data_IF_653876441263
#
_entry.id   IF_653876441263
#
_cell.length_a   1.000
_cell.length_b   1.000
_cell.length_c   1.000
_cell.angle_alpha   90.00
_cell.angle_beta   90.00
_cell.angle_gamma   90.00
#
_symmetry.space_group_name_H-M   'P 1'
#
loop_
_entity.id
_entity.type
_entity.pdbx_description
1 polymer ?
#
# COMPACT_ATOMS: atom_id res chain seq x y z
N UNK A 1 61.57 19.61 28.00
CA UNK A 1 60.42 19.62 28.12
C UNK A 1 59.30 19.16 27.27
N UNK A 2 58.44 18.76 27.75
CA UNK A 2 57.06 18.04 27.35
C UNK A 2 56.97 17.97 25.87
N UNK A 3 55.68 16.46 25.75
CA UNK A 3 54.79 15.66 26.34
C UNK A 3 53.79 15.53 25.26
N UNK A 4 52.95 14.44 25.70
CA UNK A 4 52.00 14.10 25.37
C UNK A 4 52.25 12.78 23.77
N UNK A 5 52.01 11.04 24.31
CA UNK A 5 50.95 10.47 25.00
C UNK A 5 49.56 10.61 24.40
N UNK A 6 49.08 9.62 23.54
CA UNK A 6 47.98 9.22 23.38
C UNK A 6 47.60 8.16 22.29
N UNK A 7 47.90 6.89 22.78
CA UNK A 7 47.20 5.91 22.00
C UNK A 7 47.48 4.27 22.72
N UNK A 8 47.13 3.85 23.40
CA UNK A 8 46.97 3.40 24.33
C UNK A 8 46.13 2.81 25.22
N UNK A 9 44.91 3.31 25.02
CA UNK A 9 43.90 2.77 25.97
C UNK A 9 42.59 2.68 25.39
N UNK A 10 42.38 1.59 24.69
CA UNK A 10 40.92 1.27 24.07
C UNK A 10 40.95 -0.72 24.07
N UNK A 11 41.75 -1.31 24.44
CA UNK A 11 41.35 -2.56 24.40
C UNK A 11 41.33 -3.55 25.90
N UNK A 12 41.43 -2.54 26.83
CA UNK A 12 41.73 -3.50 28.28
C UNK A 12 40.30 -3.04 29.00
N UNK A 13 39.07 -2.25 28.61
CA UNK A 13 38.00 -1.90 29.08
C UNK A 13 37.08 -3.66 29.12
N UNK A 14 36.78 -4.22 28.04
CA UNK A 14 36.12 -4.97 27.44
C UNK A 14 36.53 -6.53 28.76
N UNK A 15 37.51 -7.18 29.33
CA UNK A 15 37.86 -7.63 29.79
C UNK A 15 37.75 -7.71 31.33
N UNK A 16 37.43 -7.06 31.60
CA UNK A 16 37.13 -6.80 32.96
C UNK A 16 35.80 -5.77 33.88
N UNK A 17 34.89 -6.20 32.97
CA UNK A 17 33.42 -5.83 33.06
C UNK A 17 32.77 -7.85 33.43
N UNK A 18 33.21 -8.44 32.19
CA UNK A 18 32.72 -9.74 32.14
C UNK A 18 33.27 -10.32 33.08
N UNK A 19 34.01 -9.96 34.00
CA UNK A 19 35.02 -10.83 35.33
C UNK A 19 33.96 -10.61 36.73
N UNK A 20 33.48 -9.18 36.43
CA UNK A 20 32.65 -8.66 37.75
C UNK A 20 31.40 -8.73 37.97
N UNK A 21 30.47 -9.60 36.63
CA UNK A 21 29.37 -9.93 37.09
C UNK A 21 29.23 -11.33 37.36
N UNK A 22 29.98 -12.27 36.57
CA UNK A 22 29.93 -13.76 36.87
C UNK A 22 30.44 -14.07 38.58
N UNK A 23 31.11 -13.53 39.01
CA UNK A 23 31.47 -12.89 40.48
C UNK A 23 30.60 -12.58 41.82
N UNK A 24 29.47 -12.28 41.38
CA UNK A 24 28.21 -11.90 42.02
C UNK A 24 26.81 -12.71 41.97
N UNK A 25 27.01 -13.90 41.37
CA UNK A 25 26.17 -15.26 40.91
C UNK A 25 26.48 -16.25 41.78
N UNK A 26 27.25 -16.29 42.59
CA UNK A 26 28.39 -17.86 43.01
C UNK A 26 28.10 -17.25 44.54
N UNK A 27 27.87 -16.36 45.12
CA UNK A 27 28.27 -15.70 46.45
C UNK A 27 26.66 -15.63 47.30
N UNK A 28 26.01 -15.85 46.89
CA UNK A 28 24.64 -15.99 48.34
C UNK A 28 23.88 -17.07 48.65
N UNK A 29 24.50 -18.03 48.89
CA UNK A 29 24.16 -19.40 49.19
C UNK A 29 24.91 -19.92 50.75
N UNK A 30 23.85 -19.00 51.23
CA UNK A 30 24.48 -19.63 52.98
C UNK A 30 23.96 -18.71 54.36
N UNK A 31 23.48 -19.37 54.97
CA UNK A 31 22.48 -18.62 56.06
C UNK A 31 21.14 -18.04 56.43
N UNK A 32 20.07 -18.21 56.36
CA UNK A 32 19.49 -17.69 57.27
C UNK A 32 18.44 -19.24 57.94
N UNK A 33 18.84 -19.76 59.00
CA UNK A 33 18.07 -20.52 59.89
C UNK A 33 17.61 -19.47 60.86
N UNK A 34 16.50 -19.19 60.77
CA UNK A 34 15.60 -18.56 61.36
C UNK A 34 13.93 -18.63 61.36
N UNK A 35 13.11 -19.34 62.43
CA UNK A 35 12.14 -19.73 62.45
C UNK A 35 11.15 -18.26 62.95
N UNK A 36 10.30 -18.11 61.86
CA UNK A 36 9.18 -17.36 62.15
C UNK A 36 9.42 -15.70 61.24
N UNK A 37 8.65 -15.79 60.08
CA UNK A 37 8.14 -14.53 59.99
C UNK A 37 7.35 -14.83 58.40
N UNK A 38 6.25 -14.14 58.70
CA UNK A 38 4.97 -13.99 57.66
C UNK A 38 5.52 -14.08 56.05
N UNK A 39 5.34 -14.64 54.92
CA UNK A 39 5.53 -14.84 53.66
C UNK A 39 5.66 -13.29 53.25
N UNK A 40 6.83 -13.27 52.61
CA UNK A 40 7.34 -11.31 51.88
C UNK A 40 6.06 -10.74 51.44
N UNK A 41 5.56 -10.09 52.22
CA UNK A 41 4.52 -8.72 51.54
C UNK A 41 4.84 -8.24 50.69
N UNK A 42 4.21 -8.76 49.52
CA UNK A 42 5.03 -7.95 48.10
C UNK A 42 3.87 -6.87 48.09
N UNK A 43 4.46 -5.92 47.57
CA UNK A 43 3.65 -4.16 48.01
C UNK A 43 3.46 -3.91 47.14
N UNK A 44 2.64 -4.55 45.77
CA UNK A 44 2.76 -3.90 44.35
C UNK A 44 2.61 -2.43 44.44
N UNK A 45 3.82 -2.14 43.49
CA UNK A 45 3.99 -0.44 42.89
C UNK A 45 2.70 -0.13 42.38
N UNK A 46 2.48 1.23 42.45
CA UNK A 46 1.56 1.88 42.40
C UNK A 46 1.05 1.53 40.61
N UNK A 47 2.25 1.24 39.93
CA UNK A 47 2.75 1.44 38.47
C UNK A 47 1.99 -0.55 37.97
N UNK A 48 2.28 -1.41 39.22
CA UNK A 48 1.39 -2.97 38.94
C UNK A 48 -0.06 -3.26 39.31
N UNK A 49 -0.48 -2.02 40.08
CA UNK A 49 -1.52 -2.41 40.77
C UNK A 49 -2.78 -1.83 39.37
N UNK A 50 -2.16 -0.72 38.11
CA UNK A 50 -2.50 -0.58 37.23
C UNK A 50 -2.90 -2.00 35.85
N UNK A 51 -1.78 -3.22 36.06
CA UNK A 51 -1.47 -3.64 35.49
C UNK A 51 -2.57 -5.12 35.22
N UNK A 52 -3.41 -4.82 34.46
CA UNK A 52 -5.00 -6.29 35.49
C UNK A 52 -4.19 -7.31 34.42
N UNK A 53 -3.46 -7.64 32.89
CA UNK A 53 -2.88 -8.73 32.78
C UNK A 53 -1.45 -9.11 32.83
N UNK A 54 -0.86 -10.27 33.91
CA UNK A 54 0.75 -10.12 33.91
C UNK A 54 1.06 -10.33 32.36
N UNK A 55 2.45 -9.82 32.23
CA UNK A 55 3.20 -9.65 31.16
C UNK A 55 4.10 -11.14 31.25
N UNK A 56 3.05 -11.80 29.70
CA UNK A 56 3.68 -13.08 29.73
C UNK A 56 4.64 -13.37 28.42
N UNK A 57 6.03 -13.58 28.84
CA UNK A 57 7.08 -13.74 27.77
C UNK A 57 7.06 -15.12 27.33
N UNK A 58 6.00 -16.09 27.51
CA UNK A 58 5.63 -17.48 26.84
C UNK A 58 4.41 -17.41 26.54
N UNK A 59 3.71 -17.01 25.32
CA UNK A 59 2.52 -17.03 24.82
C UNK A 59 2.14 -18.48 24.80
N UNK A 60 0.59 -18.93 25.58
CA UNK A 60 -0.50 -20.12 25.40
C UNK A 60 -0.73 -20.87 24.27
N UNK A 61 -0.78 -19.57 23.04
CA UNK A 61 -1.22 -20.11 21.44
C UNK A 61 0.19 -19.72 20.61
N UNK A 62 0.01 -19.79 19.98
CA UNK A 62 1.20 -19.49 18.57
C UNK A 62 0.06 -18.42 18.16
N UNK A 63 0.77 -17.10 17.79
CA UNK A 63 0.37 -16.13 16.96
C UNK A 63 -0.45 -16.25 15.39
N UNK A 64 -0.11 -17.00 14.60
CA UNK A 64 -0.80 -17.48 13.49
C UNK A 64 -2.46 -18.01 14.57
N UNK A 65 -2.69 -19.15 15.06
CA UNK A 65 -3.79 -19.25 15.63
C UNK A 65 -5.13 -18.42 16.53
N UNK A 66 -4.36 -17.04 17.39
CA UNK A 66 -5.11 -16.07 17.67
C UNK A 66 -5.22 -15.14 16.69
N UNK A 67 -4.44 -15.63 15.31
CA UNK A 67 -4.65 -14.67 14.40
C UNK A 67 -6.02 -14.80 13.57
N UNK A 68 -6.25 -15.68 13.44
CA UNK A 68 -7.26 -16.86 12.70
C UNK A 68 -8.58 -16.77 13.89
N UNK A 69 -8.46 -16.14 15.46
CA UNK A 69 -9.87 -16.86 16.04
C UNK A 69 -10.31 -15.42 16.87
N UNK A 70 -9.41 -14.44 16.84
CA UNK A 70 -9.48 -13.30 17.41
C UNK A 70 -10.80 -12.60 17.13
N UNK A 71 -11.23 -12.30 16.12
CA UNK A 71 -12.58 -11.59 15.48
C UNK A 71 -14.05 -12.67 15.90
N UNK A 72 -13.63 -13.46 16.77
CA UNK A 72 -14.63 -14.36 16.94
C UNK A 72 -15.13 -14.51 18.26
N UNK A 73 -13.95 -13.55 19.16
CA UNK A 73 -14.00 -13.54 20.49
C UNK A 73 -15.34 -13.02 20.77
N UNK A 74 -16.05 -13.40 21.77
CA UNK A 74 -16.65 -13.15 22.85
C UNK A 74 -16.87 -13.26 24.19
N UNK A 75 -17.86 -12.64 25.18
CA UNK A 75 -18.05 -13.01 26.17
C UNK A 75 -19.09 -13.81 26.37
N UNK A 76 -19.18 -15.05 27.31
CA UNK A 76 -20.02 -15.89 27.63
C UNK A 76 -21.59 -15.86 27.98
N UNK A 77 -22.06 -15.59 27.19
CA UNK A 77 -23.81 -15.60 26.94
C UNK A 77 -24.38 -16.63 27.79
N UNK A 78 -25.79 -16.41 28.60
CA UNK A 78 -26.56 -17.34 29.18
C UNK A 78 -27.29 -18.22 28.22
N UNK A 79 -27.41 -17.78 26.85
CA UNK A 79 -27.89 -18.53 25.99
C UNK A 79 -26.97 -19.98 25.52
N UNK A 80 -25.50 -20.06 25.96
CA UNK A 80 -24.78 -20.83 26.02
C UNK A 80 -25.11 -21.87 26.89
N UNK A 81 -25.42 -21.79 28.30
CA UNK A 81 -26.18 -22.82 29.31
C UNK A 81 -25.21 -22.42 30.40
N UNK A 82 -24.38 -21.37 30.46
CA UNK A 82 -24.24 -21.37 31.85
C UNK A 82 -24.91 -20.65 33.05
N UNK A 83 -24.87 -21.26 33.78
CA UNK A 83 -25.18 -21.48 35.02
C UNK A 83 -25.42 -20.05 35.84
N UNK A 84 -24.22 -19.35 35.74
CA UNK A 84 -24.08 -17.93 36.47
C UNK A 84 -22.29 -17.35 35.51
N UNK A 85 -22.60 -16.11 35.00
CA UNK A 85 -21.61 -15.48 34.33
C UNK A 85 -21.42 -14.40 35.36
N UNK A 86 -20.26 -14.37 35.76
CA UNK A 86 -19.99 -13.16 37.04
C UNK A 86 -18.86 -12.34 36.44
N UNK A 87 -18.59 -11.14 36.50
CA UNK A 87 -17.54 -10.22 36.24
C UNK A 87 -17.22 -9.73 37.15
N UNK A 88 -15.61 -10.07 37.87
CA UNK A 88 -15.54 -9.69 39.05
C UNK A 88 -14.80 -8.65 38.97
N UNK A 89 -13.48 -8.49 37.82
CA UNK A 89 -13.12 -7.55 37.56
C UNK A 89 -13.62 -6.26 37.12
N UNK A 90 -14.75 -5.77 36.43
CA UNK A 90 -15.50 -4.85 36.22
C UNK A 90 -17.23 -5.04 35.92
N UNK A 91 -17.65 -4.40 35.39
CA UNK A 91 -18.98 -4.55 35.04
C UNK A 91 -19.23 -5.40 33.92
N UNK A 92 -20.98 -5.57 33.62
CA UNK A 92 -20.66 -6.36 32.00
C UNK A 92 -20.45 -5.66 31.13
N UNK A 93 -20.98 -4.52 31.17
CA UNK A 93 -20.79 -3.27 29.62
C UNK A 93 -19.48 -3.21 29.79
N UNK A 94 -18.28 -2.51 30.55
CA UNK A 94 -16.86 -2.31 30.74
C UNK A 94 -16.16 -3.75 30.04
N UNK A 95 -16.86 -4.79 30.40
CA UNK A 95 -16.08 -5.87 29.88
C UNK A 95 -16.35 -5.88 28.17
N UNK A 96 -17.52 -6.03 27.80
CA UNK A 96 -18.20 -6.03 26.50
C UNK A 96 -16.97 -4.75 26.08
N UNK A 97 -17.12 -3.40 26.20
CA UNK A 97 -16.12 -2.56 25.56
C UNK A 97 -14.45 -2.50 25.70
N UNK A 98 -14.10 -3.29 26.77
CA UNK A 98 -12.92 -3.58 26.49
C UNK A 98 -12.47 -4.92 25.57
N UNK A 99 -12.95 -5.91 25.48
CA UNK A 99 -13.20 -6.76 24.47
C UNK A 99 -13.61 -6.49 23.54
N UNK A 100 -14.37 -5.43 22.93
CA UNK A 100 -14.45 -5.16 21.50
C UNK A 100 -13.56 -4.08 21.28
N UNK A 101 -13.03 -3.26 22.38
CA UNK A 101 -11.76 -2.58 21.51
C UNK A 101 -10.17 -3.50 21.36
N UNK A 102 -9.93 -4.53 22.15
CA UNK A 102 -8.97 -5.59 21.97
C UNK A 102 -9.37 -6.00 20.73
N UNK A 103 -10.53 -6.76 20.20
CA UNK A 103 -10.90 -6.64 19.03
C UNK A 103 -10.68 -5.47 17.82
N UNK A 104 -11.04 -5.08 17.83
CA UNK A 104 -10.50 -3.64 16.85
C UNK A 104 -9.09 -3.18 17.13
N UNK A 105 -8.42 -3.22 17.81
CA UNK A 105 -7.18 -3.11 18.02
C UNK A 105 -6.35 -4.09 16.99
N UNK A 106 -6.72 -5.09 17.63
CA UNK A 106 -5.82 -6.35 16.94
C UNK A 106 -6.56 -6.18 15.11
N UNK A 107 -7.81 -6.07 15.08
CA UNK A 107 -7.89 -5.37 13.45
C UNK A 107 -7.51 -4.75 12.68
N UNK A 108 -6.64 -3.56 13.25
CA UNK A 108 -6.17 -3.11 13.02
C UNK A 108 -4.53 -3.33 12.77
N UNK A 109 -3.89 -3.67 13.92
CA UNK A 109 -2.74 -4.52 13.83
C UNK A 109 -2.26 -5.87 12.53
N UNK A 110 -3.46 -6.87 12.34
CA UNK A 110 -3.65 -8.10 12.31
C UNK A 110 -3.77 -8.08 10.51
N UNK A 111 -3.15 -8.56 9.56
CA UNK A 111 -3.77 -9.05 8.08
C UNK A 111 -4.71 -9.77 8.05
N UNK A 112 -5.41 -9.72 6.98
CA UNK A 112 -6.19 -10.88 7.15
C UNK A 112 -5.66 -12.18 6.46
N UNK A 113 -5.35 -12.88 6.75
CA UNK A 113 -4.38 -13.39 5.88
C UNK A 113 -4.62 -14.76 4.91
N UNK A 114 -5.65 -14.89 4.74
CA UNK A 114 -6.72 -15.79 4.29
C UNK A 114 -7.27 -15.63 3.05
N UNK A 115 -6.97 -13.83 2.94
CA UNK A 115 -7.75 -13.33 2.02
C UNK A 115 -7.84 -13.51 0.46
N UNK A 116 -8.39 -13.59 -0.61
CA UNK A 116 -7.90 -13.72 -1.33
C UNK A 116 -8.98 -13.34 -2.62
N UNK A 117 -8.76 -12.64 -3.82
CA UNK A 117 -9.61 -11.84 -4.35
C UNK A 117 -10.67 -12.62 -5.21
N UNK A 118 -11.76 -12.20 -5.29
CA UNK A 118 -12.42 -12.48 -5.39
C UNK A 118 -12.82 -12.70 -6.64
N UNK A 119 -14.17 -13.38 -7.06
CA UNK A 119 -14.40 -13.35 -8.65
C UNK A 119 -14.60 -12.27 -9.91
N UNK A 120 -15.04 -11.30 -8.66
CA UNK A 120 -15.64 -9.83 -9.01
C UNK A 120 -14.67 -9.13 -9.66
N UNK A 121 -13.57 -9.23 -8.74
CA UNK A 121 -12.02 -8.29 -8.96
C UNK A 121 -11.00 -9.13 -9.91
N UNK A 122 -11.00 -10.14 -9.89
CA UNK A 122 -10.71 -10.86 -11.51
C UNK A 122 -11.35 -10.23 -12.81
N UNK A 123 -12.50 -10.80 -12.75
CA UNK A 123 -13.30 -10.31 -13.42
C UNK A 123 -12.81 -9.00 -14.36
N UNK A 124 -12.92 -8.10 -13.04
CA UNK A 124 -13.01 -6.31 -13.42
C UNK A 124 -11.12 -6.19 -13.52
N UNK A 125 -9.90 -7.10 -13.63
CA UNK A 125 -9.16 -7.06 -13.80
C UNK A 125 -8.93 -7.38 -14.76
N UNK A 126 -9.45 -8.42 -15.66
CA UNK A 126 -9.28 -9.05 -16.86
C UNK A 126 -10.47 -8.22 -17.91
N UNK A 127 -11.17 -7.20 -17.21
CA UNK A 127 -11.70 -6.27 -18.47
C UNK A 127 -10.80 -5.05 -18.59
N UNK A 128 -10.23 -4.53 -17.38
CA UNK A 128 -9.79 -3.90 -17.58
C UNK A 128 -7.61 -3.72 -18.12
N UNK A 129 -7.34 -4.81 -18.14
CA UNK A 129 -6.59 -5.65 -19.53
C UNK A 129 -6.84 -5.86 -20.41
N UNK A 130 -7.97 -5.86 -21.35
CA UNK A 130 -8.08 -5.87 -22.18
C UNK A 130 -8.43 -4.36 -22.61
N UNK A 131 -9.14 -3.30 -21.91
CA UNK A 131 -9.70 -2.34 -22.65
C UNK A 131 -8.05 -1.57 -22.58
N UNK A 132 -6.82 -1.70 -21.82
CA UNK A 132 -6.09 -1.19 -21.65
C UNK A 132 -4.78 -1.17 -22.43
N UNK A 133 -4.93 -2.59 -22.95
CA UNK A 133 -4.54 -3.00 -24.54
C UNK A 133 -5.07 -2.26 -25.43
N UNK A 134 -6.22 -2.36 -25.65
CA UNK A 134 -7.26 -1.90 -26.79
C UNK A 134 -6.94 -0.40 -26.82
N UNK A 135 -6.75 0.67 -25.68
CA UNK A 135 -6.65 2.10 -25.56
C UNK A 135 -5.07 2.35 -26.42
N UNK A 136 -3.55 1.06 -26.23
CA UNK A 136 -2.56 1.68 -25.98
C UNK A 136 -2.30 1.14 -27.72
N UNK A 137 -2.94 0.20 -28.05
CA UNK A 137 -3.06 0.05 -30.02
C UNK A 137 -3.81 0.84 -30.59
N UNK A 138 -5.39 1.71 -29.81
CA UNK A 138 -5.51 2.50 -30.53
C UNK A 138 -4.41 3.86 -30.69
N UNK A 139 -4.01 4.48 -29.22
CA UNK A 139 -2.81 5.53 -29.37
C UNK A 139 -2.09 4.99 -30.94
N UNK A 140 -1.24 3.61 -30.79
CA UNK A 140 -0.39 3.17 -31.63
C UNK A 140 -0.89 3.62 -33.14
N UNK A 141 -1.97 3.15 -33.44
CA UNK A 141 -2.52 3.29 -34.60
C UNK A 141 -2.83 4.82 -34.98
N UNK A 142 -3.46 5.57 -34.29
CA UNK A 142 -3.98 7.23 -34.35
C UNK A 142 -2.21 7.73 -34.72
N UNK A 143 -1.17 7.69 -34.35
CA UNK A 143 0.42 8.15 -34.01
C UNK A 143 0.84 7.32 -35.43
N UNK A 144 0.10 6.54 -36.00
CA UNK A 144 0.63 5.94 -37.46
C UNK A 144 0.40 5.99 -38.52
N UNK A 145 -1.03 7.04 -38.35
CA UNK A 145 -2.17 7.09 -39.14
C UNK A 145 -1.17 8.34 -40.10
N UNK A 146 -1.18 8.34 -41.39
CA UNK A 146 -0.60 9.50 -42.42
C UNK A 146 -1.23 10.75 -42.13
N UNK A 147 -2.05 10.91 -41.63
CA UNK A 147 -2.92 12.10 -41.68
C UNK A 147 -2.20 12.51 -39.98
N UNK A 148 -1.65 11.87 -39.07
CA UNK A 148 -1.18 12.19 -37.69
C UNK A 148 0.08 12.44 -38.12
N UNK A 149 0.90 11.63 -39.11
CA UNK A 149 2.36 11.55 -39.07
C UNK A 149 2.59 13.05 -39.89
N UNK A 150 2.01 13.71 -40.95
CA UNK A 150 1.32 14.79 -41.85
C UNK A 150 1.23 16.09 -40.74
N UNK A 151 0.57 15.72 -39.45
CA UNK A 151 0.62 17.05 -38.77
C UNK A 151 1.67 17.21 -37.87
N UNK A 152 2.27 15.56 -37.36
CA UNK A 152 3.48 16.04 -36.15
C UNK A 152 4.73 16.80 -37.63
N UNK A 153 4.80 16.21 -38.77
CA UNK A 153 6.00 16.61 -39.59
C UNK A 153 5.86 18.01 -39.67
N UNK A 154 4.89 18.77 -39.97
CA UNK A 154 4.43 20.13 -40.02
C UNK A 154 4.61 20.63 -38.94
N UNK A 155 4.47 20.37 -37.94
CA UNK A 155 4.40 21.38 -36.36
C UNK A 155 5.82 21.09 -36.05
N UNK A 156 6.92 20.28 -36.55
CA UNK A 156 7.91 19.83 -35.82
C UNK A 156 8.87 20.81 -37.23
N UNK A 157 8.72 21.06 -38.35
CA UNK A 157 8.94 21.88 -39.29
C UNK A 157 8.55 23.35 -39.00
N UNK A 158 7.59 23.85 -38.10
CA UNK A 158 7.22 25.35 -37.92
C UNK A 158 8.14 25.62 -36.41
N UNK A 159 8.72 24.99 -35.46
CA UNK A 159 8.98 25.02 -33.98
C UNK A 159 10.77 25.33 -34.27
N UNK A 160 10.95 24.59 -36.06
CA UNK A 160 12.66 25.01 -36.17
C UNK A 160 12.55 26.13 -36.77
N UNK A 161 11.52 27.34 -36.92
CA UNK A 161 11.83 28.71 -37.88
C UNK A 161 11.07 29.58 -36.39
N UNK A 162 10.82 29.12 -35.97
CA UNK A 162 10.27 30.46 -34.51
C UNK A 162 11.20 30.36 -33.64
N UNK A 163 12.30 31.44 -33.61
CA UNK A 163 13.13 31.63 -32.02
C UNK A 163 12.42 33.01 -31.80
N UNK A 164 11.15 33.00 -30.44
CA UNK A 164 10.72 33.99 -30.35
C UNK A 164 9.28 34.72 -30.63
N UNK A 165 8.24 33.99 -30.55
CA UNK A 165 7.34 34.84 -30.01
C UNK A 165 6.16 33.97 -29.65
N UNK A 166 5.70 34.68 -28.36
CA UNK A 166 4.42 34.09 -27.41
C UNK A 166 3.34 33.96 -28.26
N UNK A 167 2.93 32.54 -28.10
CA UNK A 167 1.89 32.50 -28.74
C UNK A 167 0.82 31.49 -27.40
N UNK A 168 0.75 32.61 -26.87
CA UNK A 168 -0.86 32.35 -26.27
C UNK A 168 -1.82 32.04 -27.37
N UNK A 169 -1.58 30.41 -27.72
CA UNK A 169 -2.69 30.27 -28.74
C UNK A 169 -3.66 30.06 -27.78
N UNK A 170 -4.91 30.40 -27.69
CA UNK A 170 -6.42 30.54 -27.52
C UNK A 170 -6.72 28.94 -26.40
N UNK A 171 -6.82 28.62 -25.40
CA UNK A 171 -7.46 27.57 -24.83
C UNK A 171 -8.97 28.15 -25.42
N UNK A 172 -9.57 27.25 -26.88
CA UNK A 172 -10.45 27.51 -27.41
C UNK A 172 -11.37 25.88 -26.39
N UNK A 173 -12.53 26.18 -25.29
CA UNK A 173 -12.86 25.78 -24.24
C UNK A 173 -12.56 23.89 -24.36
N UNK A 174 -11.80 23.20 -23.88
CA UNK A 174 -11.80 22.17 -24.28
C UNK A 174 -12.71 21.28 -23.30
N UNK A 175 -13.55 20.42 -24.90
CA UNK A 175 -15.01 19.82 -23.86
C UNK A 175 -14.66 19.32 -22.56
N UNK A 176 -15.50 19.63 -21.22
CA UNK A 176 -15.35 19.00 -20.87
C UNK A 176 -14.99 17.23 -20.49
N UNK A 177 -13.58 17.13 -19.77
CA UNK A 177 -12.97 15.73 -19.75
C UNK A 177 -14.14 15.23 -20.06
N UNK A 178 -15.29 14.82 -18.09
CA UNK A 178 -15.58 14.07 -17.92
C UNK A 178 -16.74 14.06 -18.52
N UNK A 179 -17.55 15.08 -19.47
CA UNK A 179 -18.58 14.84 -21.03
C UNK A 179 -18.23 14.07 -21.74
N UNK A 180 -17.21 13.39 -21.88
CA UNK A 180 -16.71 12.41 -22.88
C UNK A 180 -17.15 10.74 -22.87
N UNK A 181 -18.07 10.68 -24.17
CA UNK A 181 -18.88 9.24 -23.91
C UNK A 181 -17.63 8.48 -24.34
N UNK A 182 -16.82 8.27 -25.32
CA UNK A 182 -15.71 7.69 -26.08
C UNK A 182 -14.72 8.53 -25.78
N UNK A 183 -13.89 7.52 -24.79
CA UNK A 183 -12.55 7.94 -24.81
C UNK A 183 -11.11 8.08 -26.36
N UNK A 184 -12.18 6.96 -26.86
CA UNK A 184 -10.90 6.58 -28.39
C UNK A 184 -11.65 7.30 -29.46
N UNK A 185 -12.36 8.33 -29.31
CA UNK A 185 -12.95 9.28 -30.35
C UNK A 185 -14.14 10.33 -29.81
N UNK A 186 -12.88 11.36 -29.69
CA UNK A 186 -13.31 12.55 -29.10
C UNK A 186 -13.60 13.75 -30.39
N UNK A 187 -14.10 12.93 -31.20
CA UNK A 187 -14.19 13.98 -32.42
C UNK A 187 -12.79 13.78 -34.04
N UNK A 188 -12.87 13.37 -34.88
CA UNK A 188 -12.25 13.19 -36.59
C UNK A 188 -11.03 11.88 -36.07
N UNK A 189 -11.94 10.82 -34.86
CA UNK A 189 -11.17 9.66 -34.41
C UNK A 189 -9.34 9.51 -34.02
N UNK A 190 -9.71 10.76 -33.63
CA UNK A 190 -8.71 11.62 -32.10
C UNK A 190 -9.00 10.61 -30.62
N UNK A 191 -8.23 9.78 -30.24
CA UNK A 191 -8.41 9.30 -29.00
C UNK A 191 -7.60 10.29 -27.91
N UNK A 192 -8.58 10.44 -26.47
CA UNK A 192 -8.30 11.12 -25.60
C UNK A 192 -7.27 11.47 -25.03
N UNK A 193 -6.29 9.88 -25.19
CA UNK A 193 -4.97 9.74 -24.90
C UNK A 193 -3.77 10.14 -25.83
N UNK A 194 -4.20 10.82 -26.70
CA UNK A 194 -3.33 10.57 -27.86
C UNK A 194 -2.23 10.81 -27.91
N UNK A 195 -2.50 11.86 -26.47
CA UNK A 195 -0.76 12.68 -26.33
C UNK A 195 0.20 11.75 -25.10
N UNK A 196 -0.49 10.87 -24.48
CA UNK A 196 0.11 9.88 -23.32
C UNK A 196 1.24 9.58 -23.76
N UNK A 197 2.79 9.66 -22.91
CA UNK A 197 3.59 8.74 -23.24
C UNK A 197 3.57 7.57 -22.36
N UNK A 198 5.12 6.72 -21.96
CA UNK A 198 5.03 5.81 -20.99
C UNK A 198 4.37 5.98 -19.78
N UNK A 199 5.07 7.14 -19.01
CA UNK A 199 4.77 7.88 -17.65
C UNK A 199 3.42 8.19 -17.48
N UNK A 200 2.59 8.61 -18.72
CA UNK A 200 0.85 8.45 -18.23
C UNK A 200 0.55 6.91 -18.29
N UNK A 201 0.71 6.59 -18.88
CA UNK A 201 0.32 4.42 -19.13
C UNK A 201 0.87 4.05 -17.77
N UNK A 202 2.07 4.70 -17.04
CA UNK A 202 1.66 4.16 -15.78
C UNK A 202 0.91 4.35 -14.84
N UNK A 203 1.13 5.91 -15.31
CA UNK A 203 0.16 7.08 -14.56
C UNK A 203 -1.12 6.42 -13.96
N UNK A 204 -1.86 5.97 -15.34
CA UNK A 204 -2.79 5.36 -15.54
C UNK A 204 -3.53 3.96 -15.06
N UNK A 205 -2.17 3.05 -15.02
CA UNK A 205 -2.25 1.91 -14.15
C UNK A 205 -2.37 2.26 -12.46
N UNK A 206 -1.19 2.87 -12.31
CA UNK A 206 -1.16 3.62 -10.91
C UNK A 206 -2.28 3.88 -10.30
N UNK A 207 -3.21 4.52 -10.81
CA UNK A 207 -4.51 5.16 -10.46
C UNK A 207 -5.75 4.00 -10.43
N UNK A 208 -5.80 2.92 -11.35
CA UNK A 208 -6.93 1.61 -11.42
C UNK A 208 -6.27 1.15 -10.62
N UNK A 209 -4.73 0.91 -9.92
CA UNK A 209 -4.81 -0.77 -9.10
C UNK A 209 -4.77 0.22 -7.47
N UNK A 210 -4.52 1.11 -7.43
CA UNK A 210 -4.40 1.92 -6.04
C UNK A 210 -6.46 1.79 -5.96
N UNK A 211 -6.67 2.62 -6.62
CA UNK A 211 -8.62 2.01 -6.75
C UNK A 211 -9.05 1.02 -6.09
N UNK A 212 -9.41 0.07 -7.20
CA UNK A 212 -9.12 -1.46 -7.44
C UNK A 212 -8.91 -2.22 -6.62
N UNK A 213 -7.97 -1.94 -5.78
CA UNK A 213 -7.33 -2.59 -4.25
C UNK A 213 -7.96 -2.47 -3.27
N UNK A 214 -8.43 -0.86 -3.15
CA UNK A 214 -9.40 -0.28 -2.19
C UNK A 214 -10.98 -0.80 -2.15
N UNK A 215 -11.58 -0.90 -3.07
CA UNK A 215 -12.81 -1.62 -3.42
C UNK A 215 -12.94 -2.82 -3.19
N UNK A 216 -12.02 -3.50 -3.88
CA UNK A 216 -11.69 -5.28 -3.82
C UNK A 216 -11.78 -5.83 -2.59
N UNK A 217 -10.81 -5.28 -2.05
CA UNK A 217 -10.61 -5.08 -0.47
C UNK A 217 -12.00 -5.25 0.38
N UNK A 218 -12.45 -4.01 0.58
CA UNK A 218 -13.82 -3.48 1.05
C UNK A 218 -14.91 -5.26 0.50
N UNK A 219 -15.34 -5.06 -0.76
CA UNK A 219 -15.90 -6.36 -1.38
C UNK A 219 -15.89 -7.76 -0.52
N UNK A 220 -14.28 -8.00 -0.54
CA UNK A 220 -14.06 -8.95 -0.23
C UNK A 220 -13.45 -9.76 1.39
N UNK A 221 -13.15 -8.48 2.51
CA UNK A 221 -13.29 -8.65 3.88
C UNK A 221 -14.35 -8.53 4.00
N UNK A 222 -15.44 -7.84 3.60
CA UNK A 222 -16.35 -7.38 4.15
C UNK A 222 -16.73 -7.36 5.30
N UNK A 223 -15.91 -6.74 6.29
CA UNK A 223 -15.96 -6.19 7.89
C UNK A 223 -15.82 -4.82 8.01
N UNK A 224 -16.97 -4.35 8.17
CA UNK A 224 -16.97 -2.67 8.85
C UNK A 224 -15.89 -2.15 9.55
N UNK A 225 -15.56 -3.08 10.39
CA UNK A 225 -14.26 -2.81 11.19
C UNK A 225 -13.31 -2.38 10.32
N UNK A 226 -12.68 -2.67 9.66
CA UNK A 226 -11.63 -3.03 8.47
C UNK A 226 -12.15 -2.26 7.50
N UNK A 227 -12.48 -0.51 7.77
CA UNK A 227 -12.93 0.42 6.78
C UNK A 227 -12.10 0.64 5.68
N UNK A 228 -10.73 0.14 5.75
CA UNK A 228 -9.33 0.46 4.86
C UNK A 228 -8.32 -0.50 5.29
N UNK A 229 -7.08 -0.21 3.90
CA UNK A 229 -5.79 -1.17 4.18
C UNK A 229 -5.13 -0.30 5.30
N UNK A 230 -4.38 -0.53 6.41
CA UNK A 230 -3.48 -0.41 6.90
C UNK A 230 -2.32 -0.01 5.73
N UNK A 231 -1.56 1.09 5.96
CA UNK A 231 -0.08 1.11 5.16
C UNK A 231 1.03 0.04 5.57
N UNK A 232 0.96 -0.17 6.87
CA UNK A 232 2.20 -1.18 6.83
C UNK A 232 1.50 -2.35 6.38
N UNK A 233 0.30 -2.87 5.87
CA UNK A 233 0.10 -4.19 4.97
C UNK A 233 -0.24 -4.06 3.99
N UNK A 234 0.22 -3.15 2.98
CA UNK A 234 -0.04 -2.52 1.84
C UNK A 234 0.19 -3.49 0.87
N UNK A 235 1.52 -3.78 0.98
CA UNK A 235 2.20 -4.33 -0.15
C UNK A 235 1.86 -5.75 0.23
N UNK A 236 1.22 -6.35 1.07
CA UNK A 236 0.95 -7.93 1.83
C UNK A 236 -0.61 -8.00 0.91
N UNK A 237 -1.28 -6.74 0.40
CA UNK A 237 -2.73 -6.99 0.00
C UNK A 237 -2.25 -6.64 -1.59
N UNK A 238 -1.81 -5.93 -2.03
CA UNK A 238 -0.88 -5.49 -3.42
C UNK A 238 -0.57 -6.60 -3.90
N UNK A 239 -0.12 -7.26 -3.20
CA UNK A 239 1.09 -8.25 -3.80
C UNK A 239 0.02 -9.22 -3.65
N UNK A 240 -1.11 -9.84 -3.36
CA UNK A 240 -2.07 -10.66 -2.89
C UNK A 240 -3.32 -10.24 -3.97
N UNK A 241 -3.60 -9.39 -4.51
CA UNK A 241 -4.48 -9.06 -5.89
C UNK A 241 -3.81 -8.79 -7.23
N UNK A 242 -2.98 -8.66 -7.38
CA UNK A 242 -1.78 -8.10 -8.51
C UNK A 242 -0.51 -8.87 -8.87
N UNK A 243 -0.45 -9.48 -7.76
CA UNK A 243 0.69 -10.90 -7.82
C UNK A 243 2.00 -9.97 -8.11
N UNK A 244 2.06 -8.83 -7.74
CA UNK A 244 3.52 -7.66 -8.05
C UNK A 244 3.56 -6.85 -6.59
N UNK A 245 4.93 -6.30 -6.29
CA UNK A 245 5.07 -5.64 -5.58
C UNK A 245 5.29 -4.43 -5.83
N UNK A 246 4.66 -3.11 -5.27
CA UNK A 246 4.65 -1.76 -5.60
C UNK A 246 5.98 -0.85 -4.42
N UNK A 247 6.90 -0.62 -5.27
CA UNK A 247 7.99 0.27 -4.80
C UNK A 247 7.67 1.51 -4.65
N UNK A 248 7.75 2.36 -3.86
CA UNK A 248 7.70 3.81 -3.99
C UNK A 248 8.80 4.18 -4.55
N UNK A 249 10.09 3.94 -4.43
CA UNK A 249 11.46 4.16 -5.09
C UNK A 249 11.35 3.93 -7.06
N UNK A 250 10.50 3.45 -7.40
CA UNK A 250 10.07 3.04 -8.80
C UNK A 250 9.78 4.15 -9.26
N UNK A 251 8.60 5.13 -8.55
CA UNK A 251 8.15 6.02 -9.21
C UNK A 251 8.92 7.66 -8.74
N UNK A 252 9.99 7.24 -8.51
CA UNK A 252 10.44 8.91 -7.81
C UNK A 252 9.94 9.20 -6.31
N UNK A 253 9.51 8.22 -5.56
CA UNK A 253 9.40 8.72 -4.22
C UNK A 253 9.50 7.63 -3.13
N UNK A 254 9.94 8.12 -1.69
CA UNK A 254 10.46 7.51 -0.63
C UNK A 254 9.26 6.63 0.30
N UNK A 255 8.26 7.52 0.19
CA UNK A 255 7.19 6.91 0.79
C UNK A 255 5.88 6.39 0.03
N UNK A 256 4.70 5.71 0.79
CA UNK A 256 3.61 5.25 0.04
C UNK A 256 2.38 6.48 -0.21
N UNK A 257 2.53 7.45 0.73
CA UNK A 257 2.21 9.09 1.00
C UNK A 257 2.82 9.66 -0.47
N UNK A 258 3.60 9.59 -0.71
CA UNK A 258 4.01 10.29 -1.67
C UNK A 258 3.82 9.80 -2.76
N UNK A 259 3.80 8.48 -3.33
CA UNK A 259 3.01 7.93 -4.57
C UNK A 259 1.58 7.99 -4.78
N UNK A 260 0.62 8.42 -3.03
CA UNK A 260 -0.71 8.55 -3.08
C UNK A 260 -0.79 9.77 -4.00
N UNK A 261 0.20 10.69 -3.86
CA UNK A 261 -0.31 12.19 -3.86
C UNK A 261 0.34 12.43 -5.46
N UNK A 262 0.82 11.37 -5.92
CA UNK A 262 1.41 11.23 -7.95
C UNK A 262 -0.06 11.29 -8.49
N UNK A 263 -1.16 10.31 -7.73
CA UNK A 263 -2.53 9.69 -8.01
C UNK A 263 -3.56 10.58 -7.01
N UNK A 264 -3.79 11.51 -6.72
CA UNK A 264 -4.03 11.99 -5.13
C UNK A 264 -5.78 12.00 -5.60
N UNK A 265 -6.46 11.50 -7.00
CA UNK A 265 -7.54 11.84 -7.64
C UNK A 265 -8.27 10.50 -7.21
N UNK A 266 -7.63 9.37 -7.34
CA UNK A 266 -7.83 8.04 -7.23
C UNK A 266 -7.60 7.60 -5.43
N UNK A 267 -6.40 7.70 -4.85
CA UNK A 267 -5.95 7.10 -3.47
C UNK A 267 -5.78 8.49 -2.72
N UNK A 268 -5.58 7.91 -1.22
CA UNK A 268 -5.08 8.74 -0.29
C UNK A 268 -4.44 8.36 0.98
N UNK A 269 -3.78 8.61 1.77
CA UNK A 269 -3.73 8.08 3.24
C UNK A 269 -4.06 9.21 3.93
N UNK A 270 -5.05 8.45 4.85
CA UNK A 270 -6.21 8.89 5.82
C UNK A 270 -6.03 8.30 7.43
N UNK A 271 -5.06 8.72 8.66
CA UNK A 271 -4.98 8.25 9.52
C UNK A 271 -4.33 6.81 9.55
N UNK A 272 -3.42 6.74 8.71
CA UNK A 272 -2.59 5.19 8.00
C UNK A 272 -3.41 4.14 7.24
N UNK A 273 -4.76 4.76 6.78
CA UNK A 273 -5.53 3.97 5.96
C UNK A 273 -5.35 3.99 4.40
N UNK A 274 -5.45 3.40 3.89
CA UNK A 274 -5.38 3.67 2.17
C UNK A 274 -6.86 4.14 2.18
N UNK A 275 -7.21 4.84 1.64
CA UNK A 275 -9.02 5.45 1.25
C UNK A 275 -8.46 6.25 -0.04
N UNK A 276 -10.29 6.05 -0.59
CA UNK A 276 -10.29 6.82 -1.74
C UNK A 276 -10.92 8.06 -2.07
N UNK A 277 -10.24 9.24 -2.34
CA UNK A 277 -11.64 10.39 -2.57
C UNK A 277 -12.30 10.55 -3.53
N UNK A 278 -12.57 9.17 -4.41
CA UNK A 278 -13.50 8.93 -5.34
C UNK A 278 -14.62 9.00 -4.81
N UNK A 279 -15.80 9.95 -5.41
CA UNK A 279 -16.87 9.50 -4.69
C UNK A 279 -18.21 9.16 -6.16
N UNK A 280 -17.69 8.74 -6.60
CA UNK A 280 -18.25 7.69 -8.14
C UNK A 280 -17.88 6.51 -8.12
N UNK A 281 -18.49 5.67 -8.37
CA UNK A 281 -18.04 4.25 -8.63
C UNK A 281 -16.99 3.84 -10.09
N UNK A 282 -16.23 4.67 -10.37
CA UNK A 282 -15.21 4.36 -11.38
C UNK A 282 -15.18 3.08 -11.53
N UNK A 283 -15.34 1.73 -10.88
CA UNK A 283 -15.23 0.29 -11.54
C UNK A 283 -16.14 -0.15 -12.57
N UNK A 284 -17.60 0.85 -12.08
CA UNK A 284 -18.66 0.61 -13.59
C UNK A 284 -18.26 1.48 -14.90
N UNK A 285 -17.20 2.07 -14.85
CA UNK A 285 -16.73 2.80 -16.11
C UNK A 285 -15.47 3.35 -16.16
N UNK A 286 -14.63 2.50 -16.48
CA UNK A 286 -13.24 2.08 -16.19
C UNK A 286 -12.42 2.95 -17.23
N UNK A 287 -13.45 4.16 -18.00
CA UNK A 287 -12.45 4.79 -19.27
C UNK A 287 -12.80 6.05 -18.25
N UNK A 288 -12.90 6.00 -17.08
CA UNK A 288 -13.11 7.34 -16.05
C UNK A 288 -11.49 7.59 -15.51
N UNK A 289 -10.83 6.76 -15.49
CA UNK A 289 -9.50 6.64 -15.35
C UNK A 289 -8.67 7.42 -16.13
N UNK A 290 -9.04 7.15 -17.31
CA UNK A 290 -8.46 7.75 -18.47
C UNK A 290 -8.71 9.19 -18.58
N UNK A 291 -9.97 9.39 -18.49
CA UNK A 291 -10.00 10.96 -17.93
C UNK A 291 -9.65 12.05 -17.12
N UNK A 292 -9.50 11.16 -15.63
CA UNK A 292 -8.16 11.74 -14.42
C UNK A 292 -6.70 11.78 -15.44
N UNK A 293 -6.34 10.85 -16.07
CA UNK A 293 -4.97 11.04 -16.18
C UNK A 293 -4.64 11.61 -17.48
N UNK A 294 -5.80 12.24 -17.91
CA UNK A 294 -5.37 13.13 -18.98
C UNK A 294 -5.83 14.81 -18.49
N UNK A 295 -6.92 14.83 -17.34
CA UNK A 295 -6.38 16.21 -16.69
C UNK A 295 -5.70 16.45 -16.14
N UNK A 296 -5.18 15.56 -15.14
CA UNK A 296 -3.57 15.24 -14.76
C UNK A 296 -2.20 16.05 -15.63
N UNK A 297 -2.69 15.42 -16.51
CA UNK A 297 -1.29 15.01 -17.97
C UNK A 297 -1.10 16.89 -18.18
N UNK A 298 -2.67 16.89 -18.80
CA UNK A 298 -3.14 18.39 -18.72
C UNK A 298 -2.41 19.84 -18.13
N UNK A 299 -2.89 19.33 -16.95
CA UNK A 299 -2.21 20.60 -15.36
C UNK A 299 -0.95 20.24 -15.15
N UNK A 300 -0.36 19.32 -15.67
CA UNK A 300 1.32 18.58 -15.58
C UNK A 300 1.75 19.34 -16.59
N UNK A 301 1.26 19.45 -17.39
CA UNK A 301 2.10 20.09 -18.93
C UNK A 301 1.72 21.88 -19.00
N UNK A 302 0.57 22.40 -18.54
CA UNK A 302 0.80 23.64 -18.36
C UNK A 302 1.67 23.75 -16.87
N UNK A 303 2.23 23.43 -16.20
CA UNK A 303 2.88 23.67 -14.93
C UNK A 303 4.35 24.23 -15.32
N UNK A 304 4.73 22.73 -16.10
CA UNK A 304 6.21 22.78 -17.63
C UNK A 304 5.93 24.04 -17.92
N UNK A 305 5.53 24.00 -18.58
CA UNK A 305 4.55 25.16 -19.63
C UNK A 305 4.93 26.38 -19.18
N UNK A 306 4.86 26.96 -17.47
CA UNK A 306 4.65 28.04 -17.20
C UNK A 306 5.99 28.07 -16.34
N UNK A 307 6.89 27.37 -16.45
CA UNK A 307 8.43 27.15 -16.00
C UNK A 307 8.82 26.53 -14.67
N UNK A 308 7.37 25.95 -13.85
CA UNK A 308 7.57 25.19 -12.87
C UNK A 308 8.04 23.94 -13.18
N UNK A 309 9.40 23.41 -12.91
CA UNK A 309 9.85 21.96 -13.63
C UNK A 309 9.69 20.97 -12.48
N UNK A 310 9.39 21.32 -11.24
CA UNK A 310 8.99 20.52 -10.28
C UNK A 310 8.09 19.53 -10.46
N UNK A 311 6.73 19.78 -11.25
CA UNK A 311 5.83 19.07 -12.16
C UNK A 311 6.41 18.02 -13.13
N UNK A 312 7.61 17.76 -13.02
CA UNK A 312 8.09 16.71 -13.88
C UNK A 312 8.14 15.64 -13.51
N UNK A 313 7.70 14.04 -13.56
CA UNK A 313 7.68 13.13 -13.31
C UNK A 313 8.56 12.29 -13.62
N UNK A 314 9.62 11.44 -13.01
CA UNK A 314 10.60 10.55 -13.46
C UNK A 314 10.49 9.45 -12.75
N UNK A 315 10.00 8.49 -13.09
CA UNK A 315 9.78 7.22 -13.03
C UNK A 315 10.72 5.86 -13.65
N UNK A 316 11.65 5.22 -12.58
CA UNK A 316 12.48 3.83 -13.00
C UNK A 316 12.11 3.05 -14.01
N UNK A 317 12.52 2.66 -15.08
CA UNK A 317 11.85 1.27 -15.80
C UNK A 317 10.85 0.23 -14.93
N UNK A 318 11.38 -0.27 -13.99
CA UNK A 318 10.26 -1.21 -12.84
C UNK A 318 9.00 -0.70 -13.34
N UNK A 319 8.71 0.92 -12.52
CA UNK A 319 7.43 1.17 -12.95
C UNK A 319 6.91 1.18 -14.26
N UNK A 320 7.64 1.56 -15.19
CA UNK A 320 7.32 1.62 -16.60
C UNK A 320 6.83 -0.16 -17.35
N UNK A 321 7.65 -0.74 -16.78
CA UNK A 321 7.25 -2.43 -17.05
C UNK A 321 6.23 -3.06 -16.54
N UNK A 322 5.54 -2.68 -15.81
CA UNK A 322 3.87 -2.98 -14.73
C UNK A 322 3.13 -2.49 -15.80
N UNK A 323 3.35 -1.64 -17.13
CA UNK A 323 2.38 -1.65 -18.18
C UNK A 323 2.29 -2.76 -18.88
N UNK A 324 0.56 -3.60 -19.23
CA UNK A 324 0.44 -4.78 -19.74
C UNK A 324 0.47 -4.12 -21.42
N UNK A 325 2.00 -5.03 -21.89
CA UNK A 325 2.30 -4.85 -23.18
C UNK A 325 1.79 -4.89 -24.08
N UNK A 326 1.14 -3.88 -24.82
CA UNK A 326 0.14 -4.75 -26.51
C UNK A 326 0.52 -5.65 -26.61
N UNK A 327 0.01 -6.74 -27.41
CA UNK A 327 0.56 -8.25 -27.55
C UNK A 327 1.38 -8.20 -28.25
N UNK A 328 2.91 -8.91 -27.91
CA UNK A 328 3.28 -9.47 -29.08
C UNK A 328 4.18 -10.74 -28.35
N UNK A 329 3.38 -12.07 -28.14
CA UNK A 329 3.79 -13.35 -28.00
C UNK A 329 4.68 -13.58 -26.26
N UNK A 330 3.76 -14.40 -25.79
CA UNK A 330 4.34 -15.10 -25.05
C UNK A 330 4.76 -16.52 -25.42
N UNK A 331 6.13 -17.01 -25.50
CA UNK A 331 6.11 -18.37 -25.94
C UNK A 331 5.61 -19.52 -25.05
N UNK A 332 5.36 -20.83 -25.15
CA UNK A 332 4.47 -21.50 -24.49
C UNK A 332 5.37 -22.03 -23.46
N UNK A 333 5.18 -22.64 -22.56
CA UNK A 333 6.37 -22.90 -21.40
C UNK A 333 6.39 -24.45 -22.28
N UNK A 334 7.40 -24.98 -22.33
CA UNK A 334 7.46 -26.52 -22.42
C UNK A 334 7.42 -27.57 -21.51
N UNK A 335 6.79 -28.40 -21.83
CA UNK A 335 5.96 -29.60 -21.26
C UNK A 335 7.20 -30.45 -20.60
N UNK A 336 7.92 -30.36 -19.39
CA UNK A 336 8.83 -31.50 -18.73
C UNK A 336 7.90 -33.00 -19.06
N UNK A 337 9.06 -33.51 -19.87
CA UNK A 337 8.67 -34.91 -19.90
C UNK A 337 8.94 -35.66 -18.98
N UNK A 338 7.67 -36.37 -18.28
CA UNK A 338 8.13 -37.05 -17.35
C UNK A 338 9.02 -38.72 -17.49
N UNK A 339 9.84 -38.61 -16.18
CA UNK A 339 10.72 -39.38 -16.48
C UNK A 339 10.22 -40.76 -16.36
N UNK A 340 10.59 -41.55 -17.45
CA UNK A 340 10.29 -43.54 -17.53
C UNK A 340 11.04 -44.22 -16.05
N UNK A 341 9.87 -44.70 -16.04
CA UNK A 341 10.28 -45.55 -14.92
C UNK A 341 11.10 -46.90 -15.33
N UNK A 342 12.46 -47.34 -14.88
CA UNK A 342 13.32 -48.52 -14.71
C UNK A 342 13.29 -49.25 -13.59
#
# INVERSE_FOLDING_TARGET
ERGGEGEAEEGAGEAKEEAKENAKEEQEESEVDDEGDEPPKVELTDEEKGVWFAPKKVFDLQRGAIMRSFANYSIPAKSEGFEAIKFVWCDEAAAKDYLRQKVLENKKIWRVDDLKPSKWFQDKFAEWKKLFAEWQKKQEEFKASPAQKAKEAKAKANTEKKDGEDSEEEAAAAPDLFSIQDVCDIGDGEPLFKSFDLIDWASLQLRFELYMLQVAFSKDVNDPDRPGIPEAHFNFYYTRYFAKYLSPVSFGCKTLEEVCKLVKDTAALKDGLLTTPLTVQAEDQLSYFVKLSEEQRRERQRRIDAGDETARLHFQPAALSGVPAGGANKSAPKAQAAPKAA
#
